data_IF_753960248145
#
_entry.id   IF_753960248145
#
_cell.length_a   1.000
_cell.length_b   1.000
_cell.length_c   1.000
_cell.angle_alpha   90.00
_cell.angle_beta   90.00
_cell.angle_gamma   90.00
#
_symmetry.space_group_name_H-M   'P 1'
#
loop_
_entity.id
_entity.type
_entity.pdbx_description
1 polymer ?
#
# COMPACT_ATOMS: atom_id res chain seq x y z
N UNK A 1 16.73 45.88 -30.16
CA UNK A 1 16.12 44.91 -30.26
C UNK A 1 16.78 43.27 -30.28
N UNK A 2 16.58 42.99 -28.64
CA UNK A 2 17.50 41.99 -28.40
C UNK A 2 16.67 41.06 -26.72
N UNK A 3 15.42 41.65 -26.72
CA UNK A 3 14.91 41.39 -24.95
C UNK A 3 13.57 39.95 -25.46
N UNK A 4 13.60 39.69 -26.79
CA UNK A 4 11.69 39.01 -26.99
C UNK A 4 12.19 37.32 -27.04
N UNK A 5 14.10 37.10 -27.80
CA UNK A 5 14.61 35.74 -27.76
C UNK A 5 14.78 35.34 -26.15
N UNK A 6 14.69 35.91 -25.00
CA UNK A 6 15.40 35.25 -24.11
C UNK A 6 13.89 34.81 -23.50
N UNK A 7 12.93 35.46 -23.30
CA UNK A 7 11.39 35.35 -23.30
C UNK A 7 10.80 34.13 -23.09
N UNK A 8 10.79 33.75 -24.88
CA UNK A 8 10.53 32.61 -25.61
C UNK A 8 11.45 31.25 -24.85
N UNK A 9 12.52 31.29 -24.82
CA UNK A 9 13.60 30.38 -24.96
C UNK A 9 13.37 29.71 -23.14
N UNK A 10 13.06 30.67 -22.20
CA UNK A 10 12.64 30.27 -20.42
C UNK A 10 11.65 30.03 -20.78
N UNK A 11 10.67 30.14 -21.62
CA UNK A 11 9.01 29.53 -21.52
C UNK A 11 8.97 28.01 -22.43
N UNK A 12 9.85 27.86 -22.62
CA UNK A 12 9.85 26.82 -23.78
C UNK A 12 10.34 25.92 -22.49
N UNK A 13 11.42 26.20 -21.91
CA UNK A 13 12.12 25.26 -21.13
C UNK A 13 11.56 25.04 -19.71
N UNK A 14 10.76 25.77 -18.98
CA UNK A 14 9.69 25.44 -17.93
C UNK A 14 8.44 24.59 -18.30
N UNK A 15 7.91 24.61 -19.49
CA UNK A 15 7.22 24.23 -20.08
C UNK A 15 7.55 22.43 -20.09
N UNK A 16 8.76 22.36 -21.25
CA UNK A 16 9.51 21.09 -21.08
C UNK A 16 9.60 20.71 -19.72
N UNK A 17 10.00 20.89 -17.99
CA UNK A 17 10.45 20.55 -17.15
C UNK A 17 9.02 20.46 -16.23
N UNK A 18 8.17 21.36 -16.75
CA UNK A 18 6.48 20.73 -16.32
C UNK A 18 6.29 19.46 -16.77
N UNK A 19 5.70 19.55 -17.73
CA UNK A 19 5.76 18.25 -18.75
C UNK A 19 6.49 17.08 -18.25
N UNK A 20 8.17 16.90 -18.20
CA UNK A 20 8.49 15.89 -17.92
C UNK A 20 8.07 15.59 -16.24
N UNK A 21 8.29 16.45 -15.44
CA UNK A 21 7.39 16.46 -14.24
C UNK A 21 6.49 15.54 -14.14
N UNK A 22 5.53 15.64 -14.54
CA UNK A 22 3.97 15.15 -15.35
C UNK A 22 3.75 13.77 -15.48
N UNK A 23 4.91 13.45 -16.03
CA UNK A 23 4.83 12.34 -16.74
C UNK A 23 5.08 11.58 -15.69
N UNK A 24 6.59 11.74 -15.21
CA UNK A 24 7.42 11.20 -14.14
C UNK A 24 6.68 10.64 -12.81
N UNK A 25 5.70 11.95 -12.10
CA UNK A 25 4.80 11.38 -11.06
C UNK A 25 3.41 10.81 -11.80
N UNK A 26 2.75 10.73 -12.66
CA UNK A 26 1.74 9.88 -13.13
C UNK A 26 2.40 8.31 -13.69
N UNK A 27 3.91 8.10 -14.29
CA UNK A 27 4.56 6.78 -13.85
C UNK A 27 4.29 6.49 -12.45
N UNK A 28 5.19 7.04 -11.85
CA UNK A 28 4.91 6.53 -10.15
C UNK A 28 3.52 6.41 -9.41
N UNK A 29 2.96 7.44 -9.85
CA UNK A 29 1.46 6.69 -9.18
C UNK A 29 1.01 5.55 -9.66
N UNK A 30 1.14 4.99 -10.85
CA UNK A 30 0.68 3.75 -11.39
C UNK A 30 1.62 2.80 -11.20
N UNK A 31 2.73 3.11 -10.93
CA UNK A 31 4.03 2.33 -10.23
C UNK A 31 3.21 1.53 -8.76
N UNK A 32 2.46 2.58 -8.06
CA UNK A 32 2.04 2.81 -7.02
C UNK A 32 1.28 1.84 -7.20
N UNK A 33 0.18 2.46 -7.56
CA UNK A 33 -1.56 1.39 -7.54
C UNK A 33 -1.69 0.11 -8.11
N UNK A 34 0.10 -0.47 -8.79
CA UNK A 34 -0.23 -1.65 -9.17
C UNK A 34 0.47 -2.53 -7.76
N UNK A 35 0.84 -1.96 -6.95
CA UNK A 35 1.24 -2.72 -5.35
C UNK A 35 0.77 -3.08 -5.11
N UNK A 36 0.10 -4.32 -4.05
CA UNK A 36 1.51 -5.69 -4.48
C UNK A 36 0.69 -6.06 -5.96
N UNK A 37 2.16 -6.86 -6.31
CA UNK A 37 1.54 -7.71 -7.40
C UNK A 37 0.64 -9.43 -7.18
N UNK A 38 0.28 -9.40 -7.77
CA UNK A 38 -0.63 -10.71 -7.76
C UNK A 38 0.86 -11.55 -8.19
N UNK A 39 0.26 -13.02 -7.29
CA UNK A 39 1.35 -14.15 -7.43
C UNK A 39 1.34 -14.57 -9.56
N UNK A 40 2.28 -14.60 -9.73
CA UNK A 40 2.70 -14.71 -10.88
C UNK A 40 2.06 -13.83 -12.52
N UNK A 41 2.04 -12.84 -11.89
CA UNK A 41 1.59 -11.58 -11.85
C UNK A 41 2.31 -10.44 -13.52
N UNK A 42 2.40 -10.94 -14.36
CA UNK A 42 3.48 -10.13 -15.19
C UNK A 42 3.07 -8.84 -15.38
N UNK A 43 4.41 -7.84 -15.88
CA UNK A 43 3.93 -6.27 -16.28
C UNK A 43 2.35 -5.97 -16.84
N UNK A 44 2.55 -6.38 -17.88
CA UNK A 44 1.05 -6.38 -18.75
C UNK A 44 -0.42 -6.91 -18.05
N UNK A 45 -0.42 -7.48 -16.94
CA UNK A 45 -1.31 -7.92 -15.88
C UNK A 45 -1.73 -6.49 -15.46
N UNK A 46 -0.52 -6.21 -14.60
CA UNK A 46 -0.15 -5.50 -13.64
C UNK A 46 -1.21 -3.58 -14.50
N UNK A 47 -0.39 -3.45 -15.60
CA UNK A 47 -0.88 -2.19 -16.18
C UNK A 47 -2.20 -2.49 -16.37
N UNK A 48 -2.50 -3.63 -17.04
CA UNK A 48 -3.95 -3.12 -17.31
C UNK A 48 -5.05 -3.66 -15.98
N UNK A 49 -4.62 -4.13 -14.72
CA UNK A 49 -5.89 -3.60 -13.95
C UNK A 49 -5.46 -2.69 -13.11
N UNK A 50 -4.35 -1.70 -13.35
CA UNK A 50 -4.54 -0.36 -12.85
C UNK A 50 -5.12 0.13 -14.14
N UNK A 51 -5.45 0.32 -15.01
CA UNK A 51 -6.18 1.04 -16.07
C UNK A 51 -7.68 0.82 -15.51
N UNK A 52 -7.68 -0.53 -15.51
CA UNK A 52 -9.30 -1.08 -15.16
C UNK A 52 -9.58 0.01 -13.70
N UNK A 53 -8.45 0.25 -13.02
CA UNK A 53 -9.18 0.84 -11.60
C UNK A 53 -9.10 1.81 -11.90
N UNK A 54 -8.32 2.93 -12.44
CA UNK A 54 -8.02 4.45 -12.87
C UNK A 54 -9.24 4.43 -13.64
N UNK A 55 -9.73 3.84 -14.35
CA UNK A 55 -10.96 4.20 -15.99
C UNK A 55 -12.47 3.92 -14.52
N UNK A 56 -12.55 2.95 -13.74
CA UNK A 56 -13.59 2.48 -13.09
C UNK A 56 -13.96 4.04 -11.84
N UNK A 57 -12.65 4.64 -11.23
CA UNK A 57 -12.37 5.68 -10.05
C UNK A 57 -13.17 6.94 -11.18
N UNK A 58 -12.60 7.48 -11.90
CA UNK A 58 -12.27 8.33 -12.54
C UNK A 58 -13.86 8.56 -13.22
N UNK A 59 -14.54 7.39 -13.67
CA UNK A 59 -15.55 7.53 -14.56
C UNK A 59 -16.59 7.30 -13.01
N UNK A 60 -16.64 6.84 -11.92
CA UNK A 60 -17.21 7.12 -10.68
C UNK A 60 -17.51 8.04 -10.15
N UNK A 61 -16.73 9.13 -9.91
CA UNK A 61 -16.30 10.71 -9.76
C UNK A 61 -16.56 11.50 -10.73
N UNK A 62 -16.91 11.15 -11.94
CA UNK A 62 -17.13 11.98 -13.02
C UNK A 62 -16.09 12.71 -13.49
N UNK A 63 -15.23 12.18 -13.51
CA UNK A 63 -13.44 13.50 -13.53
C UNK A 63 -13.43 12.29 -14.91
N UNK A 64 -14.00 11.46 -15.48
CA UNK A 64 -13.11 10.49 -16.54
C UNK A 64 -14.68 10.85 -17.68
N UNK A 65 -15.11 11.75 -18.88
CA UNK A 65 -15.90 11.50 -19.54
C UNK A 65 -15.64 10.56 -20.52
N UNK A 66 -14.22 10.02 -21.29
CA UNK A 66 -14.02 9.06 -21.80
C UNK A 66 -13.14 8.01 -21.16
N UNK A 67 -13.53 6.31 -21.27
CA UNK A 67 -12.34 5.89 -20.97
C UNK A 67 -10.71 5.76 -21.38
N UNK A 68 -9.73 6.13 -20.75
CA UNK A 68 -8.66 6.30 -20.59
C UNK A 68 -8.01 4.71 -21.09
N UNK A 69 -7.54 4.37 -22.47
CA UNK A 69 -7.14 3.49 -23.33
C UNK A 69 -6.05 2.57 -22.21
N UNK A 70 -6.15 0.98 -22.71
CA UNK A 70 -4.54 0.74 -21.90
C UNK A 70 -3.49 0.99 -22.64
N UNK A 71 -3.56 1.15 -23.87
CA UNK A 71 -2.16 1.87 -24.56
C UNK A 71 -1.98 2.73 -23.66
N UNK A 72 -2.41 3.47 -23.67
CA UNK A 72 -2.49 4.60 -23.11
C UNK A 72 -1.93 4.85 -21.70
N UNK A 73 -2.67 4.54 -20.86
CA UNK A 73 -1.76 3.76 -19.34
C UNK A 73 -0.40 3.13 -19.47
N UNK A 74 -0.47 2.48 -20.55
CA UNK A 74 0.98 1.88 -20.88
C UNK A 74 2.05 3.27 -21.41
N UNK A 75 1.84 3.91 -22.14
CA UNK A 75 3.01 5.42 -22.44
C UNK A 75 3.18 5.69 -21.42
N UNK A 76 2.30 6.42 -20.18
CA UNK A 76 2.18 6.62 -19.19
C UNK A 76 3.35 5.51 -18.27
N UNK A 77 2.82 4.78 -18.17
CA UNK A 77 3.70 3.56 -17.15
C UNK A 77 5.24 4.01 -17.69
N UNK A 78 5.57 3.54 -18.83
CA UNK A 78 6.92 3.92 -19.79
C UNK A 78 7.31 4.88 -19.63
N UNK A 79 6.81 6.35 -19.13
CA UNK A 79 7.51 7.55 -19.36
C UNK A 79 7.46 7.44 -20.47
N UNK A 80 6.98 7.21 -21.55
CA UNK A 80 6.84 7.42 -23.17
C UNK A 80 5.57 8.13 -23.51
N UNK A 81 4.92 8.58 -22.60
CA UNK A 81 3.64 10.11 -23.06
C UNK A 81 4.33 11.01 -23.63
N UNK A 82 3.94 11.96 -24.53
CA UNK A 82 4.56 13.46 -24.63
C UNK A 82 3.83 14.22 -23.64
N UNK A 83 2.45 14.15 -23.06
CA UNK A 83 1.89 15.01 -22.04
C UNK A 83 1.23 14.36 -21.58
N UNK A 84 0.57 14.70 -19.97
CA UNK A 84 -0.15 14.26 -19.28
C UNK A 84 -1.65 15.18 -19.39
N UNK A 85 -2.94 14.76 -19.67
CA UNK A 85 -4.15 15.62 -19.53
C UNK A 85 -4.57 15.84 -17.79
N UNK A 86 -4.90 16.50 -17.43
CA UNK A 86 -5.25 17.02 -16.07
C UNK A 86 -5.86 15.98 -15.51
N UNK A 87 -7.02 15.63 -16.48
CA UNK A 87 -8.32 14.81 -16.19
C UNK A 87 -7.65 13.08 -15.96
N UNK A 88 -6.40 13.05 -16.98
CA UNK A 88 -6.24 11.59 -16.37
C UNK A 88 -4.92 11.48 -15.32
N UNK A 89 -4.35 12.49 -14.87
CA UNK A 89 -3.43 12.71 -13.95
C UNK A 89 -4.51 13.03 -12.68
N UNK A 90 -5.95 13.29 -12.41
CA UNK A 90 -6.77 13.51 -11.31
C UNK A 90 -7.53 12.30 -11.12
N UNK A 91 -7.45 11.26 -12.27
CA UNK A 91 -8.16 9.85 -11.92
C UNK A 91 -7.59 9.56 -11.81
N UNK A 92 -5.76 9.20 -11.75
CA UNK A 92 -4.93 8.83 -10.86
C UNK A 92 -4.37 8.87 -9.72
N UNK A 93 -4.54 10.45 -9.74
CA UNK A 93 -4.64 10.79 -8.13
C UNK A 93 -5.91 10.43 -7.40
N UNK A 94 -7.21 10.18 -7.86
CA UNK A 94 -8.55 9.71 -7.26
C UNK A 94 -7.96 8.16 -6.89
N UNK A 95 -7.66 7.16 -7.83
CA UNK A 95 -7.26 6.01 -7.39
C UNK A 95 -6.22 5.47 -6.79
N UNK A 96 -5.14 5.86 -6.50
CA UNK A 96 -4.01 6.43 -6.10
C UNK A 96 -4.84 6.44 -3.97
N UNK A 97 -5.85 7.50 -4.16
CA UNK A 97 -6.60 8.03 -2.53
C UNK A 97 -7.13 6.41 -2.56
N UNK A 98 -8.15 6.65 -3.27
CA UNK A 98 -8.94 5.08 -3.04
C UNK A 98 -7.83 3.73 -2.54
N UNK A 99 -6.92 3.71 -2.88
CA UNK A 99 -6.60 2.32 -2.60
C UNK A 99 -5.71 2.49 -1.07
N UNK A 100 -5.17 3.96 -1.03
CA UNK A 100 -4.48 4.10 0.52
C UNK A 100 -5.49 4.04 1.51
N UNK A 101 -6.85 5.03 1.44
CA UNK A 101 -8.08 4.56 1.84
C UNK A 101 -8.54 3.06 2.68
N UNK A 102 -8.46 2.27 1.77
CA UNK A 102 -8.80 0.80 1.50
C UNK A 102 -7.32 0.12 2.69
N UNK A 103 -6.16 0.64 2.59
CA UNK A 103 -5.11 -0.30 3.16
C UNK A 103 -5.27 0.49 4.25
N UNK A 104 -5.68 1.93 4.64
CA UNK A 104 -5.27 2.59 6.27
C UNK A 104 -6.73 1.59 6.79
N UNK A 105 -7.39 1.69 6.48
CA UNK A 105 -9.05 0.47 7.00
C UNK A 105 -8.40 -0.30 7.40
N UNK A 106 -8.15 -1.64 6.37
CA UNK A 106 -7.48 -2.81 6.94
C UNK A 106 -6.21 -2.81 7.74
N UNK A 107 -5.27 -1.79 8.25
CA UNK A 107 -4.15 -1.51 9.04
C UNK A 107 -5.19 -1.22 10.32
N UNK A 108 -6.22 -0.45 10.53
CA UNK A 108 -6.55 -0.33 11.42
C UNK A 108 -7.20 -1.09 11.98
N UNK A 109 -8.22 -2.14 11.29
CA UNK A 109 -8.52 -3.49 11.27
C UNK A 109 -8.00 -4.45 11.89
N UNK A 110 -6.71 -4.79 11.37
CA UNK A 110 -5.93 -5.78 11.84
C UNK A 110 -5.28 -5.31 12.89
N UNK A 111 -5.00 -4.33 13.61
CA UNK A 111 -4.79 -3.69 14.42
C UNK A 111 -5.69 -3.82 16.16
N UNK A 112 -6.82 -3.82 15.34
CA UNK A 112 -7.84 -3.99 16.74
C UNK A 112 -7.93 -4.93 16.74
N UNK A 113 -7.69 -6.46 15.74
CA UNK A 113 -8.21 -7.52 16.19
C UNK A 113 -6.81 -8.20 16.55
N UNK A 114 -5.56 -7.81 16.62
CA UNK A 114 -4.18 -8.08 17.55
C UNK A 114 -4.32 -7.29 18.73
N UNK A 115 -4.92 -6.53 18.88
CA UNK A 115 -5.40 -5.68 20.42
C UNK A 115 -6.16 -6.65 21.47
N UNK A 116 -7.16 -7.16 20.61
CA UNK A 116 -8.46 -7.86 20.99
C UNK A 116 -8.08 -9.20 21.74
N UNK A 117 -6.76 -9.93 20.90
CA UNK A 117 -5.89 -11.06 20.85
C UNK A 117 -5.19 -11.00 22.33
N UNK A 118 -4.50 -10.09 22.16
CA UNK A 118 -3.41 -9.61 23.01
C UNK A 118 -4.24 -9.70 24.53
N UNK A 119 -5.00 -8.39 24.58
CA UNK A 119 -6.06 -8.48 25.73
C UNK A 119 -6.87 -9.50 26.03
N UNK A 120 -7.19 -10.75 25.63
CA UNK A 120 -8.07 -12.06 25.84
C UNK A 120 -6.51 -12.99 26.37
N UNK A 121 -5.66 -12.69 25.82
CA UNK A 121 -4.40 -13.49 26.39
C UNK A 121 -3.84 -13.18 27.87
N UNK A 122 -3.84 -11.90 27.71
CA UNK A 122 -3.67 -11.69 29.23
C UNK A 122 -4.39 -11.37 30.15
N UNK A 123 -5.87 -12.29 29.67
CA UNK A 123 -6.86 -12.03 30.71
C UNK A 123 -7.00 -13.20 31.49
N UNK A 124 -6.66 -14.04 30.56
CA UNK A 124 -6.46 -15.83 30.47
C UNK A 124 -4.99 -16.28 31.12
N UNK A 125 -4.22 -15.75 31.47
CA UNK A 125 -2.48 -15.35 31.78
C UNK A 125 -3.06 -14.86 33.48
N UNK A 126 -4.03 -13.94 33.36
CA UNK A 126 -4.18 -13.53 34.99
C UNK A 126 -5.21 -14.50 35.20
N UNK A 127 -5.98 -14.87 35.03
CA UNK A 127 -7.19 -16.08 35.20
C UNK A 127 -6.44 -17.05 35.94
N UNK A 128 -5.17 -17.51 34.97
CA UNK A 128 -4.36 -18.74 34.99
C UNK A 128 -3.42 -18.59 36.59
N UNK A 129 -3.02 -17.02 36.52
CA UNK A 129 -2.24 -16.55 37.66
C UNK A 129 -2.69 -16.92 38.67
N UNK A 130 -4.11 -16.09 38.50
CA UNK A 130 -5.29 -15.92 40.06
C UNK A 130 -5.60 -18.01 40.69
N UNK A 131 -5.90 -18.49 39.49
CA UNK A 131 -5.60 -20.25 39.99
C UNK A 131 -4.14 -20.73 41.04
N UNK A 132 -3.12 -20.33 40.04
CA UNK A 132 -1.96 -20.57 40.48
C UNK A 132 -1.61 -20.00 42.46
N UNK A 133 -2.45 -19.29 42.50
CA UNK A 133 -1.87 -18.25 43.65
C UNK A 133 -2.87 -18.86 45.31
N UNK A 134 -3.91 -19.67 44.77
CA UNK A 134 -4.36 -20.65 46.07
C UNK A 134 -3.47 -21.55 46.41
N UNK A 135 -3.23 -22.17 47.47
CA UNK A 135 -2.16 -23.35 48.05
C UNK A 135 -2.00 -24.41 47.13
N UNK A 136 -3.31 -25.04 46.83
CA UNK A 136 -3.05 -25.60 46.14
C UNK A 136 -3.07 -25.39 44.10
N UNK A 137 -2.88 -24.15 43.61
CA UNK A 137 -1.76 -23.95 42.91
C UNK A 137 -0.40 -23.92 42.31
N UNK A 138 -0.16 -23.66 43.82
CA UNK A 138 1.37 -23.67 44.18
C UNK A 138 2.03 -24.67 43.38
N UNK A 139 1.43 -25.83 43.99
CA UNK A 139 1.98 -27.19 43.60
C UNK A 139 2.07 -27.64 42.58
N UNK A 140 0.83 -26.98 41.34
CA UNK A 140 0.86 -27.54 39.93
C UNK A 140 1.91 -26.93 39.31
N UNK A 141 2.22 -25.39 39.82
CA UNK A 141 3.35 -24.94 38.85
C UNK A 141 4.64 -25.21 39.05
N UNK A 142 4.96 -25.61 40.28
CA UNK A 142 5.97 -26.34 40.76
C UNK A 142 6.77 -27.67 39.96
N UNK A 143 5.26 -28.40 40.06
CA UNK A 143 5.10 -29.65 39.29
C UNK A 143 5.34 -29.53 37.56
N UNK A 144 4.96 -27.96 36.89
CA UNK A 144 5.46 -27.85 35.66
C UNK A 144 6.63 -27.09 35.76
N UNK A 145 6.95 -26.71 36.35
CA UNK A 145 8.21 -26.28 36.15
C UNK A 145 9.65 -27.25 36.18
N UNK A 146 9.14 -28.28 37.02
CA UNK A 146 9.93 -29.40 37.17
C UNK A 146 10.12 -30.21 36.05
N UNK A 147 8.90 -30.51 35.23
CA UNK A 147 8.73 -31.18 33.90
C UNK A 147 9.30 -30.33 32.48
N UNK A 148 9.51 -28.96 32.92
CA UNK A 148 9.69 -27.82 31.47
C UNK A 148 11.06 -27.95 31.73
N UNK A 149 12.41 -28.42 32.71
CA UNK A 149 13.63 -28.21 32.50
C UNK A 149 13.97 -29.81 31.39
N UNK A 150 14.70 -29.12 31.14
CA UNK A 150 15.74 -30.19 30.00
C UNK A 150 16.14 -30.54 30.79
N UNK A 151 16.08 -32.43 30.80
CA UNK A 151 16.86 -33.29 31.54
C UNK A 151 18.19 -33.20 30.59
N UNK A 152 19.17 -32.50 32.00
CA UNK A 152 20.61 -32.96 31.39
C UNK A 152 20.96 -33.77 30.65
N UNK A 153 21.58 -34.21 29.19
CA UNK A 153 21.13 -35.32 29.00
C UNK A 153 22.74 -35.84 29.39
N UNK A 154 22.84 -36.85 30.36
CA UNK A 154 24.58 -37.38 30.49
C UNK A 154 25.27 -37.66 29.18
N UNK A 155 26.16 -37.33 29.23
CA UNK A 155 27.21 -37.58 27.98
C UNK A 155 28.06 -38.43 28.80
N UNK A 156 27.75 -39.95 28.01
CA UNK A 156 28.89 -40.96 27.75
C UNK A 156 29.19 -40.44 26.10
#
# INVERSE_FOLDING_TARGET
MSDNDTEFSANRTEHKVRVMSAVVRASEHLRELSKPYAPGEGVKGAINRVAKLVNEVGRARGILKDPIRTSRIEDMWRRQARRIDAEEMDAIRAALALKEAAQKEKNVNDAQAEYAGLVARIAALEAALRLCTTDEGRSSLAALLQAGRPLDRPMD
#
